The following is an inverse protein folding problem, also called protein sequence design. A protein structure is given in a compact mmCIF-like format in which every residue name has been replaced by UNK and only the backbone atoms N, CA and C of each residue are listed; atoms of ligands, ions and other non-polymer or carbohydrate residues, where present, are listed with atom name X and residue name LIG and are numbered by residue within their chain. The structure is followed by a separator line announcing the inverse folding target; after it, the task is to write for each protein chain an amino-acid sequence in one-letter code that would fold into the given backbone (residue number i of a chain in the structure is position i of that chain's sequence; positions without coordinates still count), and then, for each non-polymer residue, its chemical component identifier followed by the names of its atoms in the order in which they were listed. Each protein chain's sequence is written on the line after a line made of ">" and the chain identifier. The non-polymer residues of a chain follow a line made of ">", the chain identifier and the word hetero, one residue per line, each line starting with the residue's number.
data_IF_794620582214
#
_entry.id   IF_794620582214
#
_cell.length_a   1.000
_cell.length_b   1.000
_cell.length_c   1.000
_cell.angle_alpha   90.00
_cell.angle_beta   90.00
_cell.angle_gamma   90.00
#
_symmetry.space_group_name_H-M   'P 1'
#
loop_
_entity.id
_entity.type
_entity.pdbx_description
1 polymer ?
#
# COMPACT_ATOMS: atom_id res chain seq x y z
N UNK A 1 -27.29 13.20 27.53
CA UNK A 1 -27.20 14.20 26.58
C UNK A 1 -26.43 13.36 25.63
N UNK A 2 -27.01 14.00 24.28
CA UNK A 2 -26.42 13.49 22.78
C UNK A 2 -25.79 13.79 22.05
N UNK A 3 -24.03 13.83 22.02
CA UNK A 3 -23.86 14.56 21.25
C UNK A 3 -22.17 13.71 20.11
N UNK A 4 -22.90 13.02 18.81
CA UNK A 4 -21.91 13.17 18.01
C UNK A 4 -20.01 12.68 18.28
N UNK A 5 -20.22 11.13 18.02
CA UNK A 5 -19.31 10.28 17.31
C UNK A 5 -18.88 11.08 15.72
N UNK A 6 -18.36 12.05 15.95
CA UNK A 6 -17.57 11.94 14.04
C UNK A 6 -16.75 10.92 13.82
N UNK A 7 -16.92 9.56 14.28
CA UNK A 7 -15.69 8.99 13.44
C UNK A 7 -16.28 9.40 12.00
N UNK A 8 -15.42 10.21 11.25
CA UNK A 8 -14.90 10.46 9.79
C UNK A 8 -14.39 8.88 9.55
N UNK A 9 -15.21 7.98 9.47
CA UNK A 9 -15.13 7.15 8.42
C UNK A 9 -15.38 8.05 7.28
N UNK A 10 -14.08 8.14 6.72
CA UNK A 10 -13.93 8.35 5.64
C UNK A 10 -14.91 7.49 4.57
N UNK A 11 -16.03 8.12 4.61
CA UNK A 11 -16.98 7.82 3.84
C UNK A 11 -16.13 7.74 1.97
N UNK A 12 -15.42 7.20 1.73
CA UNK A 12 -14.13 6.77 0.81
C UNK A 12 -15.21 6.03 -0.18
N UNK A 13 -17.11 5.81 -0.29
CA UNK A 13 -17.18 5.57 -1.59
C UNK A 13 -16.86 5.76 -2.82
N UNK A 14 -15.80 6.17 -2.69
CA UNK A 14 -15.39 6.89 -4.24
C UNK A 14 -14.52 5.43 -4.93
N UNK A 15 -14.20 5.02 -4.16
CA UNK A 15 -12.87 3.38 -4.61
C UNK A 15 -13.50 2.07 -3.99
N UNK A 16 -13.69 1.45 -4.71
CA UNK A 16 -14.48 0.17 -4.77
C UNK A 16 -13.23 -0.68 -4.18
N UNK A 17 -12.04 -0.61 -4.38
CA UNK A 17 -10.72 -1.16 -4.10
C UNK A 17 -10.12 0.06 -3.47
N UNK A 18 -9.68 -0.28 -2.04
CA UNK A 18 -8.98 0.06 -0.82
C UNK A 18 -8.09 -1.31 -0.12
N UNK A 19 -6.62 -0.61 0.11
CA UNK A 19 -5.90 -1.40 0.96
C UNK A 19 -5.73 -0.37 2.57
N UNK A 20 -6.22 -0.88 3.56
CA UNK A 20 -5.77 0.11 4.49
C UNK A 20 -4.43 -0.72 5.40
N UNK A 21 -3.88 0.04 6.07
CA UNK A 21 -3.74 -0.50 7.33
C UNK A 21 -4.09 0.31 8.60
N UNK A 22 -4.88 -0.47 9.35
CA UNK A 22 -5.67 -0.20 10.87
C UNK A 22 -4.66 -0.42 11.82
N UNK A 23 -4.08 0.82 12.78
CA UNK A 23 -3.12 0.17 13.38
C UNK A 23 -3.71 0.62 14.80
N UNK A 24 -3.60 -0.41 15.59
CA UNK A 24 -4.66 -0.05 17.02
C UNK A 24 -3.00 -0.07 18.18
N UNK A 25 -3.51 0.46 19.39
CA UNK A 25 -2.65 0.54 20.98
C UNK A 25 -2.92 -0.14 21.82
N UNK A 26 -1.97 -0.93 22.69
CA UNK A 26 -2.39 -0.89 23.95
C UNK A 26 -1.31 -0.72 24.95
N UNK A 27 -1.00 0.27 25.60
CA UNK A 27 -0.22 0.30 26.74
C UNK A 27 -0.32 -0.22 28.19
N UNK A 28 0.21 -1.10 28.51
CA UNK A 28 0.26 -1.75 29.91
C UNK A 28 1.48 -1.46 30.88
N UNK A 29 1.61 -1.76 32.22
CA UNK A 29 2.94 -2.16 32.94
C UNK A 29 3.38 -3.60 32.73
N UNK A 30 4.40 -3.59 32.59
CA UNK A 30 5.21 -5.01 33.47
C UNK A 30 4.61 -5.55 34.27
N UNK A 31 3.97 -6.04 34.55
CA UNK A 31 3.21 -7.13 35.73
C UNK A 31 4.35 -7.96 36.64
N UNK A 32 4.22 -7.81 37.41
CA UNK A 32 5.11 -8.56 38.35
C UNK A 32 5.26 -8.59 39.99
N UNK A 33 4.02 -9.19 40.23
CA UNK A 33 4.29 -10.08 41.33
C UNK A 33 4.37 -10.10 43.19
N UNK A 34 3.87 -10.14 43.49
CA UNK A 34 3.30 -10.51 45.37
C UNK A 34 4.58 -9.72 46.27
N UNK A 35 4.39 -8.38 45.89
CA UNK A 35 5.03 -7.67 47.27
C UNK A 35 4.38 -6.58 46.87
N UNK A 36 4.58 -5.30 48.40
CA UNK A 36 4.09 -3.94 48.55
C UNK A 36 4.95 -2.93 47.94
N UNK A 37 4.75 -2.97 46.42
CA UNK A 37 5.76 -2.28 45.30
C UNK A 37 4.45 -0.53 44.91
N UNK A 38 5.57 0.23 45.31
CA UNK A 38 4.82 1.52 45.11
C UNK A 38 5.89 1.88 44.57
N UNK A 39 4.76 1.50 42.68
CA UNK A 39 5.55 2.57 41.82
C UNK A 39 4.94 3.81 41.92
N UNK A 40 6.27 4.82 41.68
CA UNK A 40 6.16 6.30 41.94
C UNK A 40 6.29 6.68 40.09
N UNK A 41 5.64 7.40 39.57
CA UNK A 41 6.39 7.72 37.94
C UNK A 41 5.82 8.93 37.73
N UNK A 42 6.44 9.56 38.94
CA UNK A 42 6.66 11.47 39.05
C UNK A 42 7.65 11.68 38.38
N UNK A 43 8.91 10.75 38.00
CA UNK A 43 9.98 10.80 37.22
C UNK A 43 9.48 10.90 35.43
N UNK A 44 8.46 9.78 35.42
CA UNK A 44 8.19 10.16 33.73
C UNK A 44 6.72 11.28 33.29
N UNK A 45 6.23 11.29 34.24
CA UNK A 45 5.65 13.13 34.72
C UNK A 45 6.51 14.38 33.72
N UNK A 46 7.51 14.32 34.63
CA UNK A 46 8.65 15.06 34.76
C UNK A 46 9.66 15.02 32.98
N UNK A 47 9.95 13.81 32.84
CA UNK A 47 10.63 13.20 31.85
C UNK A 47 9.57 12.38 30.90
N UNK A 48 9.35 12.99 29.87
CA UNK A 48 8.70 11.54 28.90
C UNK A 48 9.86 10.84 28.46
N UNK A 49 9.05 9.26 27.91
CA UNK A 49 9.62 9.02 27.00
C UNK A 49 9.36 8.93 25.41
N UNK A 50 9.94 9.31 24.59
CA UNK A 50 9.72 9.13 23.07
C UNK A 50 10.06 8.27 22.50
N UNK A 51 9.05 7.74 21.69
CA UNK A 51 9.30 6.18 20.70
C UNK A 51 8.74 7.18 19.10
N UNK A 52 10.06 7.07 18.31
CA UNK A 52 9.92 7.27 16.74
C UNK A 52 9.58 5.84 16.25
N UNK A 53 9.09 5.40 14.91
CA UNK A 53 9.02 4.12 14.44
C UNK A 53 9.01 4.85 13.17
N UNK A 54 9.96 4.12 12.39
CA UNK A 54 9.68 4.75 10.79
C UNK A 54 9.88 3.53 10.46
N UNK A 55 9.15 3.41 8.96
CA UNK A 55 9.38 2.09 8.59
C UNK A 55 9.85 2.01 6.92
N UNK A 56 10.45 1.41 6.35
CA UNK A 56 11.00 1.61 4.94
C UNK A 56 9.77 0.72 4.11
N UNK A 57 9.15 1.47 3.39
CA UNK A 57 7.79 0.80 2.88
C UNK A 57 8.73 -0.11 1.20
N UNK A 58 10.05 -0.37 1.09
CA UNK A 58 10.99 -0.69 0.09
C UNK A 58 10.55 -2.21 0.89
N UNK A 59 11.15 -2.42 2.00
CA UNK A 59 11.75 -3.72 2.62
C UNK A 59 10.98 -3.56 3.71
N UNK A 60 9.71 -3.43 4.38
CA UNK A 60 9.23 -3.09 5.35
C UNK A 60 9.88 -3.15 6.97
N UNK A 61 11.73 -2.50 6.50
CA UNK A 61 12.23 -3.01 8.16
C UNK A 61 12.14 -1.61 9.03
N UNK A 62 12.00 -1.47 10.02
CA UNK A 62 11.75 -0.80 11.09
C UNK A 62 12.82 -0.25 11.73
N UNK A 63 13.18 0.98 11.73
CA UNK A 63 14.05 1.90 12.39
C UNK A 63 13.02 2.47 13.67
N UNK A 64 13.84 2.34 14.80
CA UNK A 64 13.18 2.47 16.05
C UNK A 64 13.99 3.36 16.56
N UNK A 65 13.98 5.20 16.99
CA UNK A 65 14.47 6.04 18.02
C UNK A 65 14.07 5.89 19.52
N UNK A 66 14.80 5.42 20.35
CA UNK A 66 14.26 5.73 22.05
C UNK A 66 14.89 6.71 22.79
N UNK A 67 14.18 7.76 22.90
CA UNK A 67 15.01 9.30 23.49
C UNK A 67 13.91 8.45 25.29
N UNK A 68 15.23 8.87 26.17
CA UNK A 68 15.07 8.12 27.47
C UNK A 68 15.92 9.09 28.27
N UNK A 69 15.34 10.22 29.28
CA UNK A 69 15.97 10.94 30.39
C UNK A 69 17.19 10.03 30.72
N UNK A 70 18.09 10.86 31.30
CA UNK A 70 19.10 10.23 31.97
C UNK A 70 19.13 9.12 33.32
N UNK A 71 18.19 10.46 34.12
CA UNK A 71 17.67 10.11 34.98
C UNK A 71 16.61 9.12 35.76
N UNK A 72 16.12 8.74 34.35
CA UNK A 72 15.05 7.61 34.44
C UNK A 72 15.79 5.93 34.23
N UNK A 73 16.79 6.62 32.95
CA UNK A 73 17.80 4.89 32.26
C UNK A 73 18.71 4.88 33.49
N UNK A 74 19.77 5.81 33.30
CA UNK A 74 21.42 5.75 33.83
C UNK A 74 20.99 5.48 35.61
N UNK A 75 20.01 5.51 36.23
CA UNK A 75 20.28 5.51 37.75
C UNK A 75 19.46 3.84 37.97
N UNK A 76 18.81 3.24 36.83
CA UNK A 76 18.56 2.45 37.12
C UNK A 76 19.46 1.30 37.22
N UNK A 77 19.41 0.18 38.15
CA UNK A 77 20.12 -0.98 38.67
C UNK A 77 20.12 -1.99 37.37
N UNK A 78 18.82 -2.22 36.97
CA UNK A 78 18.08 -2.78 35.87
C UNK A 78 17.26 -2.25 35.20
N UNK A 79 17.95 -2.73 33.50
CA UNK A 79 17.10 -1.90 32.45
C UNK A 79 17.14 -3.65 31.13
N UNK A 80 15.98 -3.05 30.79
CA UNK A 80 15.69 -3.80 29.71
C UNK A 80 14.88 -2.92 28.43
N UNK A 81 15.24 -2.82 27.23
CA UNK A 81 14.68 -2.86 26.32
C UNK A 81 14.32 -3.79 25.10
N UNK A 82 13.38 -4.45 24.53
CA UNK A 82 12.65 -5.71 24.14
C UNK A 82 11.36 -5.47 23.02
N UNK A 83 11.55 -5.91 21.67
CA UNK A 83 10.91 -5.91 20.53
C UNK A 83 10.17 -7.05 20.25
N UNK A 84 9.03 -7.71 20.60
CA UNK A 84 8.64 -9.10 20.43
C UNK A 84 9.45 -9.91 21.26
N UNK A 85 9.61 -9.53 22.52
CA UNK A 85 10.35 -10.42 23.48
C UNK A 85 12.05 -10.64 23.25
N UNK A 86 12.80 -10.09 22.59
CA UNK A 86 13.65 -10.36 21.63
C UNK A 86 14.64 -9.20 22.00
N UNK A 87 15.80 -9.16 22.92
CA UNK A 87 17.02 -8.36 23.27
C UNK A 87 17.48 -7.62 21.52
N UNK A 88 17.59 -6.12 21.84
CA UNK A 88 17.77 -4.34 20.85
C UNK A 88 19.34 -4.71 21.09
N UNK A 89 20.17 -4.61 19.73
CA UNK A 89 21.56 -3.86 19.73
C UNK A 89 21.55 -2.47 20.33
N UNK A 90 21.32 -1.77 21.55
CA UNK A 90 21.24 -0.26 22.06
C UNK A 90 22.28 0.35 21.74
N UNK A 91 22.26 0.83 20.82
CA UNK A 91 23.93 1.20 20.31
C UNK A 91 23.44 2.92 20.55
N UNK A 92 23.95 3.80 21.56
CA UNK A 92 23.90 5.13 21.72
C UNK A 92 24.50 5.87 20.49
N UNK A 93 23.36 6.57 19.76
CA UNK A 93 23.99 7.58 18.28
C UNK A 93 24.34 8.63 18.49
N UNK A 94 23.72 8.85 19.90
CA UNK A 94 23.70 10.73 20.03
C UNK A 94 22.78 11.02 21.33
N UNK A 95 23.75 12.00 22.31
CA UNK A 95 23.32 12.57 23.65
C UNK A 95 23.23 14.40 23.19
N UNK A 96 22.11 14.48 23.36
CA UNK A 96 21.42 15.95 23.17
C UNK A 96 21.64 16.13 24.49
N UNK A 97 21.87 17.38 24.85
CA UNK A 97 21.91 18.36 26.27
C UNK A 97 21.93 17.73 27.34
N UNK A 98 23.29 16.47 27.24
CA UNK A 98 23.06 16.02 28.67
C UNK A 98 22.16 15.36 29.31
N UNK A 99 21.26 15.06 28.51
CA UNK A 99 19.95 14.56 29.56
C UNK A 99 19.45 13.80 28.67
N UNK A 100 18.88 13.48 27.56
CA UNK A 100 18.76 12.18 27.15
C UNK A 100 19.50 11.39 26.59
N UNK A 101 19.25 10.17 26.82
CA UNK A 101 20.22 9.14 25.35
C UNK A 101 19.20 8.58 24.73
N UNK A 102 20.09 9.05 23.71
CA UNK A 102 18.90 8.36 22.03
C UNK A 102 19.24 6.90 21.57
N UNK A 103 18.49 6.21 21.24
CA UNK A 103 18.66 4.70 21.53
C UNK A 103 18.59 4.81 19.62
N UNK A 104 19.16 4.01 18.49
CA UNK A 104 18.76 4.41 17.36
C UNK A 104 18.79 2.65 17.18
N UNK A 105 17.53 2.04 16.77
CA UNK A 105 17.46 0.26 16.98
C UNK A 105 16.85 -0.06 15.34
N UNK A 106 17.57 -0.37 15.04
CA UNK A 106 17.78 -1.21 13.43
C UNK A 106 17.38 -2.70 13.48
N UNK A 107 18.15 -3.17 14.44
CA UNK A 107 18.59 -4.90 14.40
C UNK A 107 18.38 -5.60 16.02
N UNK A 108 17.67 -6.59 15.90
CA UNK A 108 18.18 -7.15 17.39
C UNK A 108 19.56 -7.48 17.56
N UNK A 109 20.07 -7.90 18.95
CA UNK A 109 21.75 -8.53 19.12
C UNK A 109 22.36 -9.25 18.39
N UNK A 110 20.96 -10.47 18.05
CA UNK A 110 21.92 -11.31 16.84
C UNK A 110 22.07 -10.95 15.42
N UNK A 111 21.99 -9.46 15.20
CA UNK A 111 22.14 -8.59 13.88
C UNK A 111 20.71 -8.84 12.96
N UNK A 112 19.70 -9.56 13.25
CA UNK A 112 18.41 -9.85 12.33
C UNK A 112 17.74 -8.51 12.24
N UNK A 113 17.77 -8.28 11.10
CA UNK A 113 16.64 -6.78 11.30
C UNK A 113 15.28 -6.99 11.77
N UNK A 114 14.71 -5.75 12.27
CA UNK A 114 13.29 -5.47 12.67
C UNK A 114 12.59 -5.42 11.58
N UNK A 115 11.49 -6.22 11.65
CA UNK A 115 10.26 -5.69 10.30
C UNK A 115 8.95 -5.61 11.13
N UNK A 116 8.10 -5.04 10.57
CA UNK A 116 7.22 -4.57 11.07
C UNK A 116 6.00 -6.06 10.56
N UNK A 117 5.61 -6.07 11.69
CA UNK A 117 4.87 -7.48 11.80
C UNK A 117 3.46 -7.24 12.57
N UNK A 118 2.31 -8.07 12.11
CA UNK A 118 0.51 -8.23 12.50
C UNK A 118 1.08 -7.29 14.13
N UNK A 119 1.85 -7.69 14.40
CA UNK A 119 1.81 -7.44 16.03
C UNK A 119 3.45 -7.06 16.67
N UNK A 120 3.66 -5.87 16.90
CA UNK A 120 4.91 -5.46 17.83
C UNK A 120 4.26 -5.36 18.80
N UNK A 121 5.37 -5.52 19.94
CA UNK A 121 5.21 -5.67 21.43
C UNK A 121 6.88 -5.23 21.91
N UNK A 122 6.76 -3.82 22.29
CA UNK A 122 7.58 -3.41 22.64
C UNK A 122 7.69 -2.80 24.46
N UNK A 123 8.48 -3.84 24.93
CA UNK A 123 8.44 -3.41 26.35
C UNK A 123 9.96 -2.64 26.67
N UNK A 124 9.60 -1.82 27.75
CA UNK A 124 10.50 -0.67 28.38
C UNK A 124 10.35 -1.16 29.96
N UNK A 125 11.60 -1.39 30.15
CA UNK A 125 11.33 -1.58 32.07
C UNK A 125 13.55 -1.13 32.50
N UNK A 126 12.83 0.11 33.34
CA UNK A 126 14.50 0.24 33.88
C UNK A 126 13.74 0.62 35.57
N UNK A 127 14.37 -0.43 36.27
CA UNK A 127 14.10 -0.46 38.19
C UNK A 127 15.25 -0.89 38.74
N UNK A 128 15.61 0.08 40.20
CA UNK A 128 15.91 -0.41 41.09
C UNK A 128 15.30 -1.85 41.96
N UNK A 129 16.32 -2.91 41.96
CA UNK A 129 16.00 -3.75 42.95
C UNK A 129 17.08 -3.66 44.42
N UNK A 130 16.63 -3.62 45.36
CA UNK A 130 17.10 -3.93 46.60
C UNK A 130 16.16 -4.92 47.52
N UNK A 131 17.07 -6.16 47.79
CA UNK A 131 16.43 -7.28 48.31
C UNK A 131 15.30 -7.42 47.84
N UNK A 132 13.97 -7.86 47.96
CA UNK A 132 13.17 -7.88 47.41
C UNK A 132 12.20 -6.99 47.11
N UNK A 133 12.56 -5.69 47.19
CA UNK A 133 12.29 -4.84 46.90
C UNK A 133 12.57 -4.16 45.23
N UNK A 134 11.05 -3.94 44.74
CA UNK A 134 11.43 -3.79 43.01
C UNK A 134 10.88 -2.14 43.31
N UNK A 135 12.23 -0.95 42.78
CA UNK A 135 11.61 0.32 42.43
C UNK A 135 11.53 0.93 41.22
N UNK A 136 10.81 0.59 40.64
CA UNK A 136 10.39 0.51 38.73
C UNK A 136 10.51 2.61 38.76
N UNK A 137 11.32 2.70 38.00
CA UNK A 137 11.53 3.84 37.04
C UNK A 137 10.51 4.32 35.91
N UNK A 138 10.45 3.03 35.07
CA UNK A 138 9.82 3.05 33.73
C UNK A 138 9.29 0.98 34.14
N UNK A 139 7.91 1.25 33.94
CA UNK A 139 7.57 0.18 33.20
C UNK A 139 6.21 -0.25 32.30
N UNK A 140 6.93 -0.04 31.16
CA UNK A 140 6.17 -0.24 29.90
C UNK A 140 6.36 -1.62 28.98
N UNK A 141 4.82 -1.54 28.35
CA UNK A 141 4.90 -2.49 27.09
C UNK A 141 3.86 -1.70 26.54
N UNK A 142 4.17 -1.42 25.23
CA UNK A 142 3.14 -0.48 23.90
C UNK A 142 3.34 -2.31 22.98
N UNK A 143 1.90 -2.22 22.83
CA UNK A 143 1.28 -3.69 21.82
C UNK A 143 0.40 -2.53 20.50
N UNK A 144 0.97 -2.84 19.58
CA UNK A 144 0.88 -1.88 18.61
C UNK A 144 0.23 -3.28 17.51
N UNK A 145 -1.29 -3.10 16.81
CA UNK A 145 -1.72 -4.01 16.29
C UNK A 145 -1.69 -3.48 15.23
N UNK A 146 -0.88 -4.60 14.05
CA UNK A 146 -1.21 -3.66 12.49
C UNK A 146 -2.22 -4.83 11.86
N UNK A 147 -3.31 -4.36 11.59
CA UNK A 147 -4.39 -5.06 10.88
C UNK A 147 -4.63 -4.59 9.13
N UNK A 148 -3.87 -5.55 8.54
CA UNK A 148 -4.06 -5.31 6.86
C UNK A 148 -5.55 -5.24 6.14
N UNK A 149 -6.48 -4.71 6.35
CA UNK A 149 -7.27 -4.29 6.00
C UNK A 149 -7.45 -4.64 4.18
N UNK A 150 -7.96 -5.88 3.63
CA UNK A 150 -7.05 -5.74 1.97
C UNK A 150 -9.09 -5.81 1.79
N UNK A 151 -9.95 -4.86 1.11
CA UNK A 151 -11.13 -4.86 0.51
C UNK A 151 -10.78 -4.91 -0.97
N UNK A 152 -9.96 -5.89 -1.69
CA UNK A 152 -9.62 -5.99 -2.64
C UNK A 152 -10.37 -7.28 -3.31
N UNK A 153 -11.32 -6.96 -4.59
CA UNK A 153 -12.27 -7.84 -5.41
C UNK A 153 -11.20 -8.73 -5.94
N UNK A 154 -11.06 -10.00 -6.16
CA UNK A 154 -9.92 -11.14 -6.80
C UNK A 154 -9.59 -11.11 -8.07
N UNK A 155 -10.34 -10.23 -8.62
CA UNK A 155 -10.75 -9.77 -10.38
C UNK A 155 -10.81 -8.19 -10.68
N UNK A 156 -9.81 -7.74 -10.59
CA UNK A 156 -10.04 -5.91 -10.55
C UNK A 156 -10.20 -5.90 -12.70
N UNK A 157 -10.75 -5.29 -12.96
CA UNK A 157 -11.51 -4.70 -14.21
C UNK A 157 -9.92 -3.17 -14.40
N UNK A 158 -9.40 -3.24 -15.62
CA UNK A 158 -8.30 -2.46 -16.12
C UNK A 158 -8.52 -1.18 -15.62
N UNK A 159 -9.90 -0.79 -15.64
CA UNK A 159 -10.29 0.47 -15.86
C UNK A 159 -10.50 1.10 -14.17
N UNK A 160 -10.19 0.21 -13.16
CA UNK A 160 -10.84 0.48 -11.33
C UNK A 160 -9.70 1.29 -11.08
N UNK A 161 -9.76 2.41 -10.62
CA UNK A 161 -9.27 3.56 -9.67
C UNK A 161 -9.18 2.51 -8.47
N UNK A 162 -7.53 2.57 -7.51
CA UNK A 162 -7.74 2.42 -6.30
C UNK A 162 -6.61 3.09 -5.22
N UNK A 163 -6.48 2.47 -3.88
CA UNK A 163 -5.91 3.46 -3.06
C UNK A 163 -5.08 3.25 -1.76
N UNK A 164 -4.17 3.15 -1.71
CA UNK A 164 -3.46 2.73 -0.64
C UNK A 164 -3.19 3.13 0.39
N UNK A 165 -3.63 3.05 1.63
CA UNK A 165 -2.50 3.95 3.02
C UNK A 165 -2.08 2.71 4.00
N UNK A 166 -0.50 2.71 3.61
CA UNK A 166 0.38 1.96 4.30
C UNK A 166 0.86 3.21 5.80
N UNK A 167 0.76 2.54 6.62
CA UNK A 167 2.02 3.20 7.72
C UNK A 167 3.39 3.44 7.65
N UNK A 168 3.73 4.83 7.91
CA UNK A 168 5.30 5.17 7.12
C UNK A 168 5.72 5.60 8.37
N UNK A 169 4.94 6.44 9.85
CA UNK A 169 5.65 6.42 10.90
C UNK A 169 4.52 6.36 12.11
N UNK A 170 5.15 6.49 13.55
CA UNK A 170 4.76 6.03 14.35
C UNK A 170 5.34 7.12 15.51
N UNK A 171 4.89 8.49 16.27
CA UNK A 171 6.00 9.04 16.98
C UNK A 171 4.65 8.71 18.59
N UNK A 172 5.28 8.21 19.27
CA UNK A 172 4.52 7.63 20.82
C UNK A 172 5.20 8.60 21.90
N UNK A 173 4.41 9.47 22.38
CA UNK A 173 4.74 10.34 23.51
C UNK A 173 4.39 9.47 24.88
N UNK A 174 5.10 9.37 25.66
CA UNK A 174 4.95 8.51 27.04
C UNK A 174 5.24 9.20 28.19
N UNK A 175 3.75 9.97 29.01
CA UNK A 175 4.13 10.63 29.38
C UNK A 175 3.25 9.68 30.96
N UNK A 176 2.99 10.25 31.92
CA UNK A 176 2.65 9.81 33.38
C UNK A 176 1.45 8.86 33.19
N UNK A 177 1.55 7.50 33.18
CA UNK A 177 0.19 6.49 32.95
C UNK A 177 0.26 6.36 34.27
N UNK A 178 -0.94 6.43 35.29
CA UNK A 178 -1.30 5.21 36.71
C UNK A 178 -1.95 4.06 35.90
N UNK A 179 -0.96 2.75 35.73
CA UNK A 179 -1.72 1.29 35.84
C UNK A 179 -2.50 1.07 35.22
N UNK A 180 -4.31 1.37 34.79
CA UNK A 180 -5.19 0.88 34.14
C UNK A 180 -5.83 1.79 33.17
N UNK A 181 -5.88 1.77 31.87
CA UNK A 181 -6.39 2.77 30.94
C UNK A 181 -6.30 2.49 29.74
N UNK A 182 -7.36 2.13 29.04
CA UNK A 182 -8.06 1.91 27.71
C UNK A 182 -7.92 3.37 26.29
N UNK A 183 -7.24 2.91 25.66
CA UNK A 183 -6.52 4.19 25.01
C UNK A 183 -7.16 5.13 24.09
N UNK A 184 -8.63 5.08 24.48
CA UNK A 184 -9.59 5.98 24.08
C UNK A 184 -9.81 7.05 24.83
N UNK A 185 -9.08 6.87 26.03
CA UNK A 185 -9.14 7.22 27.44
C UNK A 185 -7.89 7.99 27.46
N UNK A 186 -6.82 8.04 27.39
CA UNK A 186 -5.02 7.65 27.79
C UNK A 186 -4.58 9.33 27.22
N UNK A 187 -3.70 9.55 27.96
CA UNK A 187 -3.04 10.77 27.85
C UNK A 187 -1.87 10.82 27.15
N UNK A 188 -1.44 9.54 26.59
CA UNK A 188 -0.25 9.51 25.56
C UNK A 188 -1.00 9.87 24.49
N UNK A 189 -0.04 10.82 23.66
CA UNK A 189 -0.16 11.54 22.39
C UNK A 189 0.82 10.28 21.30
N UNK A 190 -0.25 9.84 20.20
CA UNK A 190 -0.06 9.24 19.40
C UNK A 190 -0.24 9.66 17.83
N UNK A 191 1.01 9.98 17.36
CA UNK A 191 1.17 10.59 15.88
C UNK A 191 1.34 9.66 15.20
N UNK A 192 0.61 9.68 14.21
CA UNK A 192 0.76 8.04 12.99
C UNK A 192 0.30 8.94 12.07
N UNK A 193 1.58 9.11 10.83
CA UNK A 193 2.12 9.16 9.28
C UNK A 193 1.68 8.27 8.95
N UNK A 194 0.71 8.49 7.84
CA UNK A 194 0.88 7.20 6.65
C UNK A 194 1.00 7.49 5.07
N UNK A 195 1.52 6.49 4.33
CA UNK A 195 1.82 6.80 3.45
C UNK A 195 0.59 6.23 2.12
N UNK A 196 -0.24 7.34 1.63
CA UNK A 196 -1.20 7.29 0.77
C UNK A 196 -0.66 7.60 -0.55
N UNK A 197 -1.12 6.54 -1.36
CA UNK A 197 -1.17 6.46 -2.52
C UNK A 197 -2.77 6.44 -3.41
N UNK A 198 -3.16 7.03 -3.94
CA UNK A 198 -4.13 6.99 -5.35
C UNK A 198 -3.45 6.32 -6.49
N UNK A 199 -3.53 5.52 -7.24
CA UNK A 199 -4.10 5.02 -8.70
C UNK A 199 -5.19 5.26 -9.48
N UNK A 200 -4.98 6.21 -10.46
CA UNK A 200 -5.89 6.01 -11.47
C UNK A 200 -5.46 5.53 -12.77
N UNK A 201 -6.26 4.18 -13.39
CA UNK A 201 -5.79 4.00 -14.82
C UNK A 201 -6.76 4.55 -15.59
N UNK A 202 -5.65 5.09 -16.98
CA UNK A 202 -6.49 5.01 -18.21
C UNK A 202 -7.10 3.91 -19.09
N UNK A 203 -8.45 4.60 -19.62
CA UNK A 203 -9.07 2.96 -19.99
C UNK A 203 -8.80 2.39 -21.27
N UNK A 204 -7.90 1.01 -21.53
CA UNK A 204 -7.86 -0.15 -22.34
C UNK A 204 -8.75 -0.06 -23.10
N UNK A 205 -8.67 0.45 -24.65
CA UNK A 205 -9.62 0.22 -25.22
C UNK A 205 -9.11 -0.41 -26.89
N UNK A 206 -9.97 -1.19 -27.38
CA UNK A 206 -9.70 -1.66 -29.28
C UNK A 206 -9.93 -0.27 -30.00
N UNK A 207 -8.90 -0.53 -30.89
CA UNK A 207 -8.37 0.56 -31.70
C UNK A 207 -7.90 1.95 -31.32
N UNK A 208 -7.63 1.65 -29.78
CA UNK A 208 -6.83 2.88 -29.40
C UNK A 208 -5.44 2.54 -29.06
N UNK A 209 -4.10 3.20 -29.38
CA UNK A 209 -2.91 3.11 -28.49
C UNK A 209 -3.02 3.57 -26.97
N UNK A 210 -3.00 2.44 -25.90
CA UNK A 210 -2.70 2.60 -24.68
C UNK A 210 -1.28 2.96 -24.84
N UNK A 211 -0.77 3.93 -24.37
CA UNK A 211 0.63 4.15 -24.22
C UNK A 211 0.23 5.18 -22.78
N UNK A 212 -0.45 5.86 -22.30
CA UNK A 212 -0.08 6.61 -21.38
C UNK A 212 -1.52 5.51 -20.35
N UNK A 213 -0.52 4.39 -19.55
CA UNK A 213 -1.48 3.56 -18.72
C UNK A 213 -2.16 4.07 -17.47
N UNK A 214 -1.78 5.38 -17.01
CA UNK A 214 -2.08 5.95 -15.86
C UNK A 214 -1.52 6.98 -15.14
N UNK A 215 -2.08 7.47 -13.95
CA UNK A 215 -1.05 7.98 -12.69
C UNK A 215 -0.92 7.77 -11.60
N UNK A 216 0.16 7.42 -10.67
CA UNK A 216 -0.09 7.60 -9.25
C UNK A 216 0.30 8.88 -8.40
N UNK A 217 -0.48 9.46 -6.98
CA UNK A 217 -0.61 10.32 -6.57
C UNK A 217 0.04 10.05 -4.88
N UNK A 218 1.09 10.18 -4.77
CA UNK A 218 1.27 10.00 -3.67
C UNK A 218 1.50 10.93 -3.03
N UNK A 219 1.53 10.93 -1.27
CA UNK A 219 1.13 11.90 -0.49
C UNK A 219 1.36 11.41 1.22
N UNK A 220 1.55 11.91 2.19
CA UNK A 220 1.76 11.89 3.74
C UNK A 220 0.96 12.09 4.39
N UNK A 221 -0.40 11.59 4.68
CA UNK A 221 -1.72 11.65 5.83
C UNK A 221 -1.18 11.46 7.27
N UNK A 222 -1.46 12.68 7.63
CA UNK A 222 -1.28 12.04 9.58
C UNK A 222 -2.45 12.50 10.04
N UNK A 223 -2.90 11.31 11.45
CA UNK A 223 -4.38 11.70 12.21
C UNK A 223 -3.81 13.10 12.92
N UNK A 224 -3.25 13.98 12.80
CA UNK A 224 -3.04 15.32 13.22
C UNK A 224 -2.98 16.15 12.68
N UNK A 225 -4.13 17.10 12.27
CA UNK A 225 -4.39 17.93 11.19
C UNK A 225 -3.12 19.21 11.52
N UNK A 226 -2.83 19.78 12.27
CA UNK A 226 -2.30 20.69 13.16
C UNK A 226 -0.40 20.84 13.06
N UNK A 227 -0.45 19.61 12.78
CA UNK A 227 1.13 18.85 13.07
C UNK A 227 1.83 19.57 11.62
N UNK A 228 2.91 19.82 11.52
CA UNK A 228 3.50 20.20 10.58
C UNK A 228 4.42 19.20 10.09
N UNK A 229 4.14 18.28 8.87
CA UNK A 229 5.06 17.10 9.24
C UNK A 229 6.43 17.41 8.61
N UNK A 230 7.67 16.93 9.61
CA UNK A 230 8.70 17.78 9.69
C UNK A 230 9.97 16.68 9.21
N UNK A 231 9.18 15.49 8.58
CA UNK A 231 10.34 14.68 8.28
C UNK A 231 10.27 14.61 6.49
N UNK A 232 11.79 14.50 5.60
CA UNK A 232 11.76 14.42 4.88
C UNK A 232 11.62 12.94 4.13
N UNK A 233 10.46 12.73 3.01
CA UNK A 233 10.32 11.07 2.51
C UNK A 233 10.87 11.20 1.15
N UNK A 234 12.23 11.12 0.93
CA UNK A 234 12.78 10.78 -0.31
C UNK A 234 12.32 9.72 -1.01
N UNK A 235 11.46 8.67 -0.78
CA UNK A 235 10.92 7.65 -0.85
C UNK A 235 9.56 8.40 -2.18
N UNK A 236 8.90 9.28 -1.66
CA UNK A 236 7.66 10.25 -2.64
C UNK A 236 8.34 10.29 -3.49
N UNK A 237 9.63 10.68 -3.91
CA UNK A 237 10.09 10.91 -5.09
C UNK A 237 10.74 9.59 -6.43
N UNK A 238 10.45 8.33 -6.02
CA UNK A 238 10.65 7.50 -6.31
C UNK A 238 8.89 6.68 -7.26
N UNK A 239 8.94 6.13 -8.24
CA UNK A 239 7.87 5.66 -9.04
C UNK A 239 7.80 4.56 -8.26
N UNK A 240 6.18 4.17 -8.09
CA UNK A 240 5.68 2.63 -7.77
C UNK A 240 5.83 1.79 -8.12
N UNK A 241 5.34 1.92 -9.46
CA UNK A 241 5.52 0.86 -10.91
C UNK A 241 6.54 1.12 -11.44
N UNK A 242 7.73 0.38 -11.86
CA UNK A 242 8.61 0.28 -12.73
C UNK A 242 8.37 -0.39 -14.05
N UNK A 243 7.27 -1.38 -13.76
CA UNK A 243 6.99 -2.63 -15.39
C UNK A 243 5.92 -3.17 -14.79
N UNK A 244 5.42 -3.24 -16.26
CA UNK A 244 3.80 -4.04 -16.49
C UNK A 244 4.43 -5.11 -17.33
N UNK A 245 3.43 -6.36 -16.93
CA UNK A 245 3.36 -7.39 -17.66
C UNK A 245 1.80 -7.61 -18.25
N UNK A 246 2.00 -8.16 -19.42
CA UNK A 246 0.91 -8.90 -20.21
C UNK A 246 0.76 -10.08 -19.89
N UNK A 247 -0.17 -10.81 -20.09
CA UNK A 247 -0.53 -11.98 -20.19
C UNK A 247 -2.24 -12.58 -20.65
N UNK A 248 -2.17 -13.48 -21.76
CA UNK A 248 -3.24 -14.11 -22.03
C UNK A 248 -4.25 -15.11 -22.00
N UNK A 249 -5.08 -15.25 -21.93
CA UNK A 249 -5.75 -16.65 -21.28
C UNK A 249 -5.04 -18.02 -21.49
N UNK A 250 -3.97 -18.05 -22.30
CA UNK A 250 -3.59 -19.46 -22.97
C UNK A 250 -2.31 -19.09 -22.82
N UNK A 251 -1.89 -18.33 -21.66
CA UNK A 251 -0.21 -17.98 -21.33
C UNK A 251 0.74 -17.79 -22.47
N UNK A 252 0.12 -17.68 -23.65
CA UNK A 252 0.92 -17.40 -25.21
C UNK A 252 1.61 -15.93 -25.12
N UNK A 253 0.64 -15.27 -24.72
CA UNK A 253 1.07 -13.45 -24.34
C UNK A 253 2.44 -13.59 -22.70
N UNK A 254 3.48 -13.17 -22.88
CA UNK A 254 4.42 -12.99 -21.80
C UNK A 254 5.18 -11.88 -22.08
N UNK A 255 4.32 -10.50 -22.15
CA UNK A 255 4.96 -9.55 -22.56
C UNK A 255 5.81 -8.64 -21.17
N UNK A 256 6.79 -8.08 -20.88
CA UNK A 256 7.44 -7.46 -19.85
C UNK A 256 7.44 -6.37 -20.59
N UNK A 257 7.03 -4.95 -20.36
CA UNK A 257 7.45 -3.76 -20.23
C UNK A 257 7.66 -2.98 -19.37
N UNK A 258 8.64 -2.33 -19.22
CA UNK A 258 9.54 -1.24 -18.52
C UNK A 258 8.74 0.09 -18.56
N UNK A 259 8.64 0.66 -17.94
CA UNK A 259 7.63 2.04 -17.55
C UNK A 259 8.47 3.32 -17.40
N UNK A 260 7.98 3.87 -18.58
CA UNK A 260 9.23 5.18 -18.49
C UNK A 260 7.90 6.20 -17.78
N UNK A 261 8.06 7.48 -16.91
CA UNK A 261 7.78 8.13 -16.40
C UNK A 261 8.07 9.53 -16.20
N UNK A 262 6.86 10.51 -15.52
CA UNK A 262 7.58 12.08 -15.70
C UNK A 262 6.71 12.17 -14.42
N UNK A 263 7.59 13.00 -13.84
CA UNK A 263 7.49 13.38 -12.12
C UNK A 263 6.62 14.83 -12.21
N UNK A 264 5.54 15.06 -11.41
CA UNK A 264 4.95 16.15 -11.15
C UNK A 264 5.22 16.82 -9.46
N UNK A 265 5.46 17.74 -8.64
CA UNK A 265 5.25 18.17 -7.76
C UNK A 265 4.42 19.23 -7.37
N UNK A 266 3.04 18.31 -6.60
CA UNK A 266 1.84 18.95 -6.45
C UNK A 266 1.68 19.90 -5.15
N UNK A 267 2.95 19.13 -4.21
CA UNK A 267 3.39 19.99 -3.19
C UNK A 267 4.70 19.86 -2.52
N UNK A 268 4.39 20.08 -0.72
CA UNK A 268 5.60 19.63 -0.16
C UNK A 268 6.23 18.12 -0.09
N UNK A 269 4.62 17.69 0.20
CA UNK A 269 4.83 15.78 0.21
C UNK A 269 3.96 15.42 -0.24
N UNK A 270 3.47 15.74 -1.38
CA UNK A 270 2.50 15.41 -2.64
C UNK A 270 3.15 15.49 -4.28
N UNK A 271 3.56 14.33 -4.92
CA UNK A 271 4.07 14.17 -6.09
C UNK A 271 3.30 13.18 -6.84
N UNK A 272 3.13 13.39 -8.13
CA UNK A 272 2.41 12.56 -8.88
C UNK A 272 3.47 11.95 -10.02
N UNK A 273 3.25 10.44 -10.25
CA UNK A 273 4.07 10.12 -11.35
C UNK A 273 2.68 9.68 -12.58
N UNK A 274 3.46 9.85 -13.80
CA UNK A 274 2.47 9.37 -14.55
C UNK A 274 3.38 8.40 -15.31
N UNK A 275 2.60 6.87 -15.82
CA UNK A 275 3.01 5.96 -16.71
C UNK A 275 2.86 5.89 -18.47
N UNK A 276 4.00 5.48 -18.70
CA UNK A 276 3.86 5.81 -19.89
C UNK A 276 4.64 4.04 -20.54
N UNK A 277 4.26 3.23 -21.29
CA UNK A 277 4.58 2.39 -22.10
C UNK A 277 5.86 2.78 -22.78
N UNK A 278 7.05 1.85 -22.77
CA UNK A 278 8.31 2.62 -23.16
C UNK A 278 8.43 2.04 -24.85
N UNK A 279 7.62 0.48 -25.09
CA UNK A 279 7.40 0.42 -26.46
C UNK A 279 5.97 -0.09 -27.33
N UNK A 280 6.00 -0.32 -28.31
CA UNK A 280 4.63 -0.65 -28.61
C UNK A 280 4.61 -2.39 -29.42
N UNK A 281 3.53 -2.41 -28.98
CA UNK A 281 2.86 -3.89 -29.26
C UNK A 281 1.55 -4.10 -30.16
N UNK A 282 1.80 -4.62 -30.87
CA UNK A 282 0.01 -5.24 -31.92
C UNK A 282 -0.11 -6.57 -32.25
N UNK A 283 -1.29 -6.88 -31.89
CA UNK A 283 -2.25 -7.89 -32.26
C UNK A 283 -1.87 -8.76 -33.88
N UNK A 284 -1.21 -9.67 -34.08
CA UNK A 284 -1.28 -10.05 -34.79
C UNK A 284 -1.96 -11.59 -35.22
N UNK A 285 -3.22 -11.67 -36.44
CA UNK A 285 -4.12 -11.97 -37.05
C UNK A 285 -3.09 -13.57 -37.00
N UNK A 286 -1.68 -13.59 -37.73
CA UNK A 286 -1.10 -14.85 -38.03
C UNK A 286 -0.46 -15.68 -37.07
N UNK A 287 0.12 -14.53 -35.70
CA UNK A 287 0.58 -15.43 -34.97
C UNK A 287 -0.48 -15.72 -33.80
N UNK A 288 -1.46 -15.26 -33.86
CA UNK A 288 -3.13 -15.02 -32.45
C UNK A 288 -1.97 -14.76 -31.51
N UNK A 289 -0.81 -13.30 -31.54
CA UNK A 289 -0.08 -12.90 -30.34
C UNK A 289 0.40 -11.55 -30.84
N UNK A 290 0.21 -10.73 -29.46
CA UNK A 290 1.26 -9.47 -29.74
C UNK A 290 2.39 -9.45 -29.40
N UNK A 291 2.81 -8.76 -30.72
CA UNK A 291 4.25 -8.57 -31.46
C UNK A 291 4.70 -7.58 -31.01
N UNK A 292 6.19 -7.25 -30.55
CA UNK A 292 7.02 -6.47 -30.26
C UNK A 292 6.84 -5.18 -31.72
N UNK A 293 6.42 -4.51 -31.80
CA UNK A 293 7.04 -3.61 -33.55
C UNK A 293 7.72 -2.40 -32.61
N UNK A 294 9.21 -2.65 -33.90
CA UNK A 294 10.23 -1.84 -33.91
C UNK A 294 9.60 -0.23 -34.42
N UNK A 295 9.71 0.58 -33.48
CA UNK A 295 8.97 1.51 -34.22
C UNK A 295 10.19 2.67 -35.24
N UNK A 296 10.16 2.17 -36.43
CA UNK A 296 11.13 2.25 -37.21
C UNK A 296 10.13 3.27 -38.32
N UNK A 297 8.93 3.86 -37.85
CA UNK A 297 8.55 4.59 -38.42
C UNK A 297 7.59 5.74 -37.36
N UNK A 298 8.01 7.42 -37.45
CA UNK A 298 7.57 8.26 -36.49
C UNK A 298 6.33 8.25 -36.35
N UNK A 299 5.77 7.92 -37.00
CA UNK A 299 4.20 7.39 -36.83
C UNK A 299 3.37 6.52 -36.10
N UNK A 300 4.39 5.52 -36.08
CA UNK A 300 3.47 4.36 -34.87
C UNK A 300 3.86 4.86 -33.46
N UNK A 301 2.43 5.38 -33.03
CA UNK A 301 2.63 5.87 -31.42
C UNK A 301 2.78 5.12 -30.91
N UNK A 302 4.00 4.77 -29.58
CA UNK A 302 4.04 4.10 -28.61
C UNK A 302 2.43 3.33 -28.01
N UNK A 303 2.94 1.90 -27.15
CA UNK A 303 1.78 1.56 -26.47
C UNK A 303 1.41 0.17 -26.66
N UNK A 304 0.11 0.15 -26.10
CA UNK A 304 -0.26 -1.04 -26.38
C UNK A 304 -1.70 -0.92 -27.00
N UNK A 305 -1.94 -1.70 -28.80
CA UNK A 305 -2.67 -1.39 -29.03
C UNK A 305 -3.64 -2.80 -29.53
N UNK A 306 -4.68 -2.76 -29.42
CA UNK A 306 -5.56 -4.08 -29.56
C UNK A 306 -6.73 -3.52 -30.55
N UNK A 307 -6.72 -4.48 -32.03
CA UNK A 307 -7.29 -4.09 -32.95
C UNK A 307 -8.86 -4.54 -32.66
N UNK A 308 -9.72 -4.11 -33.41
CA UNK A 308 -11.01 -4.68 -33.11
C UNK A 308 -11.35 -5.61 -33.26
N UNK A 309 -10.91 -6.82 -33.91
CA UNK A 309 -11.09 -8.17 -34.34
C UNK A 309 -10.23 -8.81 -33.86
N UNK A 310 -9.95 -8.62 -32.57
CA UNK A 310 -9.11 -9.05 -31.13
C UNK A 310 -10.42 -9.41 -30.21
N UNK A 311 -10.62 -10.98 -29.85
CA UNK A 311 -11.67 -11.30 -29.38
C UNK A 311 -11.10 -12.46 -27.92
N UNK A 312 -11.18 -12.11 -26.79
CA UNK A 312 -10.43 -12.40 -25.86
C UNK A 312 -10.44 -11.96 -24.39
N UNK A 313 -9.19 -12.43 -23.54
CA UNK A 313 -9.35 -11.81 -22.22
C UNK A 313 -7.64 -11.41 -22.18
N UNK A 314 -7.66 -10.43 -21.81
CA UNK A 314 -6.06 -9.44 -21.78
C UNK A 314 -5.88 -9.19 -19.82
N UNK A 315 -5.39 -9.90 -19.66
CA UNK A 315 -4.98 -9.79 -17.82
C UNK A 315 -3.19 -9.24 -17.71
N UNK A 316 -3.32 -8.08 -17.01
CA UNK A 316 -1.95 -7.53 -16.55
C UNK A 316 -1.32 -7.49 -15.24
N UNK A 317 -0.46 -7.23 -15.74
CA UNK A 317 0.53 -7.47 -13.71
C UNK A 317 1.52 -5.77 -13.46
N UNK A 318 0.94 -5.14 -13.31
CA UNK A 318 1.77 -3.84 -12.44
C UNK A 318 2.94 -4.87 -11.60
N UNK A 319 4.18 -4.06 -12.05
CA UNK A 319 5.10 -4.85 -10.99
C UNK A 319 5.72 -3.64 -10.11
N UNK A 320 6.25 -3.42 -8.97
CA UNK A 320 6.27 -2.52 -7.86
C UNK A 320 7.79 -2.99 -7.39
N UNK A 321 8.48 -1.67 -7.02
CA UNK A 321 9.68 -2.06 -6.16
C UNK A 321 9.52 -1.61 -4.73
N UNK A 322 8.09 -1.65 -4.20
CA UNK A 322 7.44 -1.59 -2.93
C UNK A 322 6.77 -3.12 -2.14
N UNK A 323 7.50 -3.96 -1.30
CA UNK A 323 7.19 -5.26 -1.14
C UNK A 323 5.83 -5.63 -1.22
N UNK A 324 4.93 -4.71 -0.63
CA UNK A 324 3.53 -4.97 -0.19
C UNK A 324 2.97 -4.84 -1.32
N UNK A 325 2.96 -4.11 -2.70
CA UNK A 325 2.31 -3.91 -3.60
C UNK A 325 2.73 -5.20 -4.98
N UNK A 326 4.09 -5.79 -4.50
CA UNK A 326 3.92 -6.85 -5.42
C UNK A 326 3.23 -8.10 -5.16
N UNK A 327 3.42 -8.33 -3.35
CA UNK A 327 2.51 -9.50 -3.21
C UNK A 327 0.58 -9.31 -3.37
N UNK A 328 0.14 -8.19 -2.84
CA UNK A 328 -1.21 -8.39 -2.96
C UNK A 328 -1.99 -7.71 -4.36
N UNK A 329 -1.64 -7.19 -5.00
CA UNK A 329 -1.95 -5.92 -5.55
C UNK A 329 -2.28 -6.15 -7.75
N UNK A 330 -1.44 -7.05 -8.14
CA UNK A 330 -1.45 -6.19 -9.22
C UNK A 330 -1.75 -6.85 -10.92
N UNK A 331 -3.02 -7.81 -10.53
CA UNK A 331 -3.57 -8.69 -11.35
C UNK A 331 -5.08 -7.86 -12.02
N UNK A 332 -4.82 -7.25 -13.13
CA UNK A 332 -5.97 -6.95 -13.71
C UNK A 332 -6.89 -7.46 -14.79
N UNK A 333 -7.79 -7.79 -15.19
CA UNK A 333 -8.33 -8.55 -16.55
C UNK A 333 -9.10 -7.24 -17.27
N UNK A 334 -9.08 -7.72 -17.93
CA UNK A 334 -10.17 -7.00 -19.19
C UNK A 334 -10.18 -8.18 -20.45
N UNK A 335 -11.92 -8.42 -20.12
CA UNK A 335 -12.77 -9.07 -21.67
C UNK A 335 -12.74 -8.32 -22.66
N UNK A 336 -12.48 -8.61 -23.09
CA UNK A 336 -13.13 -8.08 -24.92
C UNK A 336 -13.83 -9.30 -25.69
N UNK A 337 -14.92 -9.05 -25.50
CA UNK A 337 -16.02 -9.77 -25.88
C UNK A 337 -16.30 -8.61 -27.45
N UNK A 338 -15.93 -9.12 -28.75
CA UNK A 338 -16.77 -9.08 -29.91
C UNK A 338 -18.14 -9.72 -30.23
N UNK A 339 -19.15 -8.31 -29.96
CA UNK A 339 -20.65 -8.81 -30.17
C UNK A 339 -20.63 -9.54 -31.18
N UNK A 340 -21.29 -10.56 -31.74
CA UNK A 340 -21.36 -10.80 -33.08
C UNK A 340 -22.44 -9.39 -33.36
N UNK A 341 -23.51 -8.84 -32.80
CA UNK A 341 -23.89 -7.73 -32.97
C UNK A 341 -23.87 -6.94 -32.62
N UNK A 342 -23.15 -5.77 -33.19
CA UNK A 342 -23.27 -4.33 -33.08
C UNK A 342 -24.31 -3.41 -33.22
N UNK A 343 -24.78 -3.45 -31.48
CA UNK A 343 -25.89 -2.77 -31.24
C UNK A 343 -25.94 -1.01 -31.58
N UNK A 344 -25.12 -0.83 -31.19
CA UNK A 344 -24.69 0.64 -32.58
C UNK A 344 -24.89 0.64 -33.75
N UNK A 345 -24.64 -0.27 -34.25
CA UNK A 345 -23.95 -0.04 -35.73
C UNK A 345 -26.05 -0.96 -36.73
N UNK A 346 -27.09 -1.28 -35.60
CA UNK A 346 -28.29 -1.81 -35.78
C UNK A 346 -27.96 -3.29 -36.01
N UNK A 347 -27.14 -3.84 -35.35
CA UNK A 347 -26.87 -5.28 -35.31
C UNK A 347 -26.96 -6.12 -36.71
N UNK A 348 -26.00 -5.33 -37.73
CA UNK A 348 -25.56 -5.67 -38.78
C UNK A 348 -24.58 -6.86 -38.75
N UNK A 349 -24.60 -7.73 -39.23
CA UNK A 349 -23.91 -9.29 -39.12
C UNK A 349 -22.80 -8.67 -40.68
N UNK A 350 -21.59 -8.51 -40.82
CA UNK A 350 -21.03 -9.03 -41.91
C UNK A 350 -20.36 -9.79 -41.90
N UNK A 351 -20.96 -10.93 -42.45
CA UNK A 351 -20.42 -12.42 -43.06
C UNK A 351 -19.58 -12.67 -43.99
N UNK A 352 -18.48 -12.62 -43.87
CA UNK A 352 -17.45 -12.67 -44.73
C UNK A 352 -17.19 -14.06 -45.25
N UNK A 353 -18.10 -14.28 -46.51
CA UNK A 353 -17.98 -15.36 -47.66
C UNK A 353 -16.69 -15.33 -48.00
N UNK A 354 -16.05 -16.48 -47.87
CA UNK A 354 -14.72 -16.24 -48.39
C UNK A 354 -15.30 -17.80 -49.32
N UNK A 355 -14.96 -17.10 -50.66
CA UNK A 355 -15.32 -18.40 -51.50
C UNK A 355 -16.26 -19.78 -51.89
N UNK A 356 -17.64 -19.08 -52.06
CA UNK A 356 -18.49 -19.62 -52.59
C UNK A 356 -18.44 -20.23 -54.28
N UNK A 357 -17.26 -21.23 -54.87
CA UNK A 357 -17.90 -21.32 -56.57
C UNK A 357 -19.06 -21.52 -56.84
N UNK A 358 -19.92 -20.52 -57.24
CA UNK A 358 -20.99 -20.71 -57.77
C UNK A 358 -21.98 -21.76 -57.39
N UNK A 359 -22.61 -21.68 -56.04
CA UNK A 359 -23.71 -22.00 -55.78
C UNK A 359 -24.63 -21.81 -55.62
N UNK A 360 -25.49 -22.10 -56.62
CA UNK A 360 -27.08 -21.60 -57.28
C UNK A 360 -27.58 -20.66 -55.92
N UNK A 361 -27.34 -19.54 -56.03
CA UNK A 361 -27.84 -18.57 -54.88
C UNK A 361 -29.46 -18.64 -54.85
N UNK A 362 -30.00 -19.33 -55.50
CA UNK A 362 -31.95 -19.18 -55.20
C UNK A 362 -32.16 -20.41 -54.53
N UNK A 363 -30.91 -21.48 -54.41
CA UNK A 363 -31.87 -22.52 -53.83
C UNK A 363 -31.06 -22.16 -51.91
N UNK A 364 -30.29 -20.99 -51.78
CA UNK A 364 -29.19 -21.09 -50.34
C UNK A 364 -30.06 -20.55 -49.64
N UNK A 365 -31.15 -19.42 -50.24
CA UNK A 365 -32.63 -18.54 -49.57
C UNK A 365 -33.75 -19.56 -49.86
N UNK A 366 -33.93 -20.07 -50.15
CA UNK A 366 -35.25 -20.88 -50.57
C UNK A 366 -35.56 -21.59 -49.11
N UNK A 367 -34.93 -22.00 -48.15
CA UNK A 367 -35.90 -22.21 -47.63
C UNK A 367 -35.60 -21.22 -46.07
N UNK A 368 -35.37 -19.93 -46.18
CA UNK A 368 -35.38 -18.65 -45.37
C UNK A 368 -36.80 -18.79 -45.14
N UNK A 369 -37.92 -18.74 -44.51
CA UNK A 369 -38.87 -18.42 -44.08
C UNK A 369 -38.33 -16.92 -43.80
N UNK A 370 -39.43 -16.07 -43.95
CA UNK A 370 -39.70 -14.25 -43.74
C UNK A 370 -40.33 -14.65 -42.23
N UNK A 371 -39.46 -13.97 -41.41
CA UNK A 371 -39.94 -14.22 -39.85
C UNK A 371 -41.12 -13.08 -40.03
N UNK A 372 -42.34 -13.92 -39.86
CA UNK A 372 -43.29 -12.84 -40.17
C UNK A 372 -43.97 -12.83 -38.72
N UNK A 373 -43.72 -11.21 -38.85
CA UNK A 373 -44.54 -10.39 -37.57
C UNK A 373 -43.65 -10.73 -36.42
N UNK A 374 -42.44 -9.97 -36.13
CA UNK A 374 -42.48 -9.74 -34.93
C UNK A 374 -43.58 -7.97 -34.75
N UNK A 375 -44.64 -8.00 -34.22
CA UNK A 375 -45.67 -7.27 -34.35
C UNK A 375 -44.22 -6.11 -33.01
N UNK A 376 -44.59 -4.95 -33.79
CA UNK A 376 -43.77 -3.55 -33.21
C UNK A 376 -44.17 -2.83 -31.96
#
# INVERSE_FOLDING_TARGET
>A
MYQIVVEKKANDILAKNYICEDVTFKISASKSLKSNTLVSNTMLKKYPIFIKINRDEKSNKLSITFSIHRLIYEVATKKEISINKKSLNLSIYHKTNDEYIHFKIDKYEDGKPIFLEKKLIIKIDAYTKIRDYLSYKVGANILINYDLANNLSDNRNIDSDFKTRTLKNIDIFLTDKSFKEDVNNSSATVVKEFFVTYFKFNQLKQNMPWNHIGYSQSFIETNQHNKKIIYDYPELKNPIFDSINFYSQNNKLNITNKLEYTLEKNGPLSYTFNYFLNDSYIFSKETQDFLKIKSYNNSIKKGFYIPSHFNGIINLKLNSNFKLWNEKINDYTLNIYNPLFNIENKGLIKLNISTIKTLNLNNFFSNWTKANNLKA
#
